data_IF_541355082464
#
_entry.id   IF_541355082464
#
_cell.length_a   1.000
_cell.length_b   1.000
_cell.length_c   1.000
_cell.angle_alpha   90.00
_cell.angle_beta   90.00
_cell.angle_gamma   90.00
#
_symmetry.space_group_name_H-M   'P 1'
#
loop_
_entity.id
_entity.type
_entity.pdbx_description
1 polymer ?
#
# COMPACT_ATOMS: atom_id res chain seq x y z
N UNK A 1 12.13 -13.91 -36.11
CA UNK A 1 11.46 -13.41 -35.17
C UNK A 1 10.16 -13.46 -34.58
N UNK A 2 9.39 -14.63 -33.86
CA UNK A 2 8.28 -15.45 -33.28
C UNK A 2 7.57 -14.59 -32.21
N UNK A 3 6.98 -13.58 -33.24
CA UNK A 3 6.30 -12.88 -32.09
C UNK A 3 4.97 -13.57 -31.85
N UNK A 4 4.54 -13.31 -30.24
CA UNK A 4 3.29 -13.80 -29.95
C UNK A 4 2.09 -13.54 -30.77
N UNK A 5 1.45 -13.89 -31.22
CA UNK A 5 0.33 -13.08 -32.51
C UNK A 5 -0.77 -12.89 -31.40
N UNK A 6 -0.68 -13.04 -29.71
CA UNK A 6 -2.29 -13.42 -29.64
C UNK A 6 -2.39 -14.55 -29.10
N UNK A 7 -3.74 -14.32 -28.61
CA UNK A 7 -4.71 -15.99 -28.30
C UNK A 7 -5.74 -15.31 -28.39
N UNK A 8 -7.30 -15.90 -28.86
CA UNK A 8 -8.34 -15.51 -28.67
C UNK A 8 -8.64 -16.14 -27.76
N UNK A 9 -9.13 -15.70 -26.32
CA UNK A 9 -9.53 -16.42 -25.25
C UNK A 9 -11.08 -16.13 -25.22
N UNK A 10 -11.12 -17.74 -24.59
CA UNK A 10 -12.60 -17.98 -24.38
C UNK A 10 -13.28 -18.31 -23.20
N UNK A 11 -14.48 -18.10 -22.71
CA UNK A 11 -15.09 -19.37 -21.98
C UNK A 11 -15.46 -20.48 -22.34
N UNK A 12 -15.41 -22.02 -21.38
CA UNK A 12 -15.44 -23.10 -21.93
C UNK A 12 -16.51 -23.58 -23.07
N UNK A 13 -17.89 -22.59 -22.51
CA UNK A 13 -19.34 -22.68 -23.14
C UNK A 13 -18.87 -21.99 -24.27
N UNK A 14 -18.30 -21.33 -24.75
CA UNK A 14 -18.20 -20.26 -25.76
C UNK A 14 -18.10 -20.39 -27.33
N UNK A 15 -19.45 -20.19 -28.00
CA UNK A 15 -19.93 -20.51 -29.42
C UNK A 15 -19.17 -19.65 -30.77
N UNK A 16 -18.08 -18.76 -30.30
CA UNK A 16 -17.84 -17.97 -31.29
C UNK A 16 -16.59 -18.82 -32.04
N UNK A 17 -16.58 -18.84 -33.28
CA UNK A 17 -15.61 -19.79 -33.93
C UNK A 17 -13.96 -19.16 -33.98
N UNK A 18 -13.55 -18.26 -33.27
CA UNK A 18 -12.44 -17.50 -32.83
C UNK A 18 -11.98 -18.24 -31.88
N UNK A 19 -12.78 -19.19 -30.87
CA UNK A 19 -12.01 -19.94 -30.25
C UNK A 19 -11.55 -20.66 -30.52
N UNK A 20 -10.12 -21.27 -29.64
CA UNK A 20 -9.61 -22.14 -29.98
C UNK A 20 -9.89 -23.62 -30.25
N UNK A 21 -11.39 -23.72 -29.27
CA UNK A 21 -11.80 -25.04 -29.03
C UNK A 21 -13.06 -24.63 -28.45
N UNK A 22 -14.23 -23.87 -29.73
CA UNK A 22 -15.73 -23.62 -29.61
C UNK A 22 -16.21 -24.94 -29.34
N UNK A 23 -17.65 -24.74 -28.42
CA UNK A 23 -18.39 -25.52 -27.91
C UNK A 23 -19.47 -25.56 -29.28
N UNK A 24 -19.39 -27.10 -29.34
CA UNK A 24 -19.94 -27.61 -30.67
C UNK A 24 -21.59 -27.91 -30.13
N UNK A 25 -22.67 -27.72 -31.60
CA UNK A 25 -23.77 -28.26 -30.97
C UNK A 25 -23.99 -29.37 -30.77
N UNK A 26 -24.61 -29.93 -29.66
CA UNK A 26 -25.00 -31.19 -29.14
C UNK A 26 -24.09 -31.63 -27.50
N UNK A 27 -23.17 -31.14 -27.49
CA UNK A 27 -22.45 -30.92 -26.22
C UNK A 27 -22.56 -29.74 -25.01
N UNK A 28 -23.18 -29.69 -24.55
CA UNK A 28 -23.59 -28.94 -23.25
C UNK A 28 -22.31 -29.07 -22.34
N UNK A 29 -21.43 -27.76 -22.66
CA UNK A 29 -20.37 -27.66 -21.90
C UNK A 29 -20.69 -26.42 -20.66
N UNK A 30 -21.36 -27.03 -19.27
CA UNK A 30 -21.41 -25.83 -18.36
C UNK A 30 -20.19 -25.05 -17.61
N UNK A 31 -19.77 -23.56 -17.94
CA UNK A 31 -18.96 -22.76 -17.31
C UNK A 31 -19.01 -22.35 -15.99
N UNK A 32 -18.13 -22.24 -14.84
CA UNK A 32 -18.71 -22.01 -13.68
C UNK A 32 -18.35 -20.38 -13.71
N UNK A 33 -17.73 -20.11 -15.33
CA UNK A 33 -17.00 -18.06 -15.40
C UNK A 33 -18.15 -17.75 -15.99
N UNK A 34 -18.68 -16.64 -15.55
CA UNK A 34 -19.55 -16.07 -16.77
C UNK A 34 -18.85 -15.88 -18.42
N UNK A 35 -19.59 -15.83 -19.29
CA UNK A 35 -19.17 -16.06 -21.04
C UNK A 35 -18.68 -14.75 -20.72
N UNK A 36 -17.32 -15.30 -21.59
CA UNK A 36 -16.49 -14.05 -22.01
C UNK A 36 -15.95 -14.74 -23.36
N UNK A 37 -15.54 -13.92 -24.57
CA UNK A 37 -14.53 -13.81 -25.59
C UNK A 37 -14.27 -12.46 -25.87
N UNK A 38 -12.62 -12.88 -25.78
CA UNK A 38 -11.98 -11.59 -26.23
C UNK A 38 -10.40 -11.63 -27.15
N UNK A 39 -9.64 -11.38 -27.77
CA UNK A 39 -8.22 -11.13 -28.15
C UNK A 39 -7.80 -10.71 -27.19
N UNK A 40 -6.68 -11.83 -26.89
CA UNK A 40 -5.47 -11.24 -26.08
C UNK A 40 -4.22 -10.55 -27.02
N UNK A 41 -3.62 -8.97 -26.92
CA UNK A 41 -2.72 -8.65 -27.27
C UNK A 41 -1.64 -8.98 -26.52
N UNK A 42 -0.27 -9.36 -27.17
CA UNK A 42 0.83 -9.33 -26.47
C UNK A 42 2.04 -8.64 -26.77
N UNK A 43 2.78 -7.36 -26.48
CA UNK A 43 3.97 -7.49 -27.31
C UNK A 43 5.07 -8.14 -26.68
N UNK A 44 6.00 -8.93 -27.48
CA UNK A 44 7.39 -9.88 -27.10
C UNK A 44 7.98 -9.95 -28.40
N UNK A 45 9.53 -10.30 -27.70
CA UNK A 45 10.93 -10.48 -28.45
C UNK A 45 11.25 -11.06 -28.08
N UNK A 46 11.90 -12.05 -28.43
CA UNK A 46 13.10 -13.14 -28.50
C UNK A 46 14.28 -12.22 -29.20
N UNK A 47 15.39 -12.19 -28.07
CA UNK A 47 16.79 -11.92 -28.26
C UNK A 47 17.60 -13.19 -27.98
N UNK A 48 18.53 -13.74 -29.21
CA UNK A 48 19.79 -14.52 -28.46
C UNK A 48 20.61 -14.17 -27.60
N UNK A 49 21.04 -14.66 -26.68
CA UNK A 49 22.03 -14.50 -25.49
C UNK A 49 23.17 -15.50 -26.46
N UNK A 50 24.60 -14.61 -25.94
CA UNK A 50 25.95 -15.08 -25.67
C UNK A 50 25.92 -16.45 -25.42
N UNK A 51 26.82 -16.92 -25.75
CA UNK A 51 27.96 -18.15 -24.58
C UNK A 51 27.76 -17.84 -23.52
N UNK A 52 28.33 -17.08 -23.37
CA UNK A 52 28.41 -16.42 -21.83
C UNK A 52 27.14 -16.87 -20.84
N UNK A 53 26.11 -16.71 -21.45
CA UNK A 53 25.12 -17.01 -20.69
C UNK A 53 24.65 -17.99 -19.55
N UNK A 54 25.80 -19.09 -20.65
CA UNK A 54 25.41 -20.55 -20.14
C UNK A 54 27.01 -21.01 -19.23
N UNK A 55 27.72 -19.95 -19.40
CA UNK A 55 29.14 -20.21 -19.12
C UNK A 55 29.83 -19.08 -17.23
N UNK A 56 29.00 -18.39 -17.64
CA UNK A 56 28.91 -17.21 -16.55
C UNK A 56 27.68 -16.46 -16.22
N UNK A 57 27.91 -15.32 -15.30
CA UNK A 57 26.83 -14.60 -14.98
C UNK A 57 26.90 -13.61 -15.87
N UNK A 58 26.04 -12.88 -16.69
CA UNK A 58 25.38 -11.67 -17.31
C UNK A 58 24.50 -10.65 -16.36
N UNK A 59 24.53 -9.83 -16.97
CA UNK A 59 23.85 -8.34 -16.28
C UNK A 59 22.68 -8.13 -16.90
N UNK A 60 21.02 -8.66 -16.91
CA UNK A 60 20.48 -8.49 -17.14
C UNK A 60 19.37 -6.96 -16.43
N UNK A 61 18.42 -6.48 -17.27
CA UNK A 61 18.47 -5.13 -16.96
C UNK A 61 17.13 -4.89 -16.90
N UNK A 62 15.80 -4.78 -16.71
CA UNK A 62 14.53 -3.39 -17.35
C UNK A 62 14.75 -2.17 -16.92
N UNK A 63 14.67 -1.29 -17.74
CA UNK A 63 14.43 -0.01 -17.00
C UNK A 63 13.12 0.32 -17.46
N UNK A 64 12.28 1.04 -16.65
CA UNK A 64 10.79 1.26 -17.33
C UNK A 64 10.55 2.35 -16.21
N UNK A 65 10.19 3.35 -17.34
CA UNK A 65 9.87 4.51 -17.15
C UNK A 65 8.32 5.03 -17.46
N UNK A 66 7.59 4.66 -16.42
CA UNK A 66 5.76 4.50 -16.33
C UNK A 66 5.36 5.58 -16.76
N UNK A 67 5.38 6.75 -17.89
CA UNK A 67 4.70 7.76 -18.40
C UNK A 67 4.33 7.70 -19.37
N UNK A 68 3.60 8.78 -20.14
CA UNK A 68 2.99 8.92 -21.60
C UNK A 68 4.07 8.81 -22.29
N UNK A 69 5.24 9.05 -22.07
CA UNK A 69 6.58 9.54 -22.85
C UNK A 69 7.41 8.76 -22.36
N UNK A 70 7.23 7.58 -21.75
CA UNK A 70 8.25 6.88 -21.36
C UNK A 70 8.38 5.70 -22.16
N UNK A 71 9.29 4.41 -21.49
CA UNK A 71 9.00 2.96 -22.21
C UNK A 71 9.81 1.68 -20.98
N UNK A 72 9.37 0.97 -21.89
CA UNK A 72 10.21 -0.39 -21.18
C UNK A 72 11.37 -0.88 -22.15
N UNK A 73 12.16 -0.54 -21.47
CA UNK A 73 13.53 -1.35 -21.98
C UNK A 73 14.35 -2.16 -21.62
N UNK A 74 14.52 -3.14 -22.04
CA UNK A 74 15.77 -4.50 -22.00
C UNK A 74 17.37 -4.29 -22.55
N UNK A 75 17.92 -4.45 -21.80
CA UNK A 75 19.52 -4.20 -21.87
C UNK A 75 19.87 -5.37 -20.99
N UNK A 76 21.25 -6.13 -22.06
CA UNK A 76 21.62 -7.38 -21.63
C UNK A 76 23.37 -6.57 -21.67
N UNK A 77 24.15 -6.67 -20.53
CA UNK A 77 25.52 -6.33 -20.34
C UNK A 77 26.10 -4.88 -20.97
N UNK A 78 24.87 -3.98 -20.62
CA UNK A 78 24.70 -2.61 -20.49
C UNK A 78 24.39 -2.48 -21.97
N UNK A 79 23.93 -3.33 -22.88
CA UNK A 79 23.64 -3.10 -24.53
C UNK A 79 22.45 -3.43 -24.50
N UNK A 80 21.19 -2.33 -25.24
CA UNK A 80 19.93 -2.24 -24.99
C UNK A 80 19.29 -3.10 -26.31
N UNK A 81 19.00 -4.22 -26.00
CA UNK A 81 18.25 -5.60 -26.94
C UNK A 81 16.80 -4.97 -27.24
N UNK A 82 16.40 -4.41 -26.91
CA UNK A 82 15.12 -4.12 -27.01
C UNK A 82 13.82 -3.03 -26.47
N UNK A 83 13.00 -2.34 -27.18
CA UNK A 83 12.38 -1.41 -26.12
C UNK A 83 10.49 -1.27 -26.80
N UNK A 84 9.92 -0.74 -25.81
CA UNK A 84 8.86 -0.62 -26.30
C UNK A 84 8.59 0.89 -25.73
N UNK A 85 8.64 1.55 -26.79
CA UNK A 85 8.24 3.09 -26.37
C UNK A 85 6.90 3.35 -26.19
N UNK A 86 6.54 4.25 -24.69
CA UNK A 86 5.16 4.54 -24.37
C UNK A 86 3.94 4.71 -25.70
N UNK A 87 5.10 5.65 -26.38
CA UNK A 87 3.91 5.72 -28.25
C UNK A 87 3.35 4.38 -28.71
N UNK A 88 4.22 3.82 -28.33
CA UNK A 88 3.57 2.21 -29.18
C UNK A 88 1.93 1.91 -28.69
N UNK A 89 1.72 2.09 -27.29
CA UNK A 89 0.69 1.74 -27.05
C UNK A 89 -0.44 3.35 -26.88
N UNK A 90 0.04 4.35 -26.16
CA UNK A 90 -0.61 5.71 -26.25
C UNK A 90 -1.04 6.35 -27.57
N UNK A 91 -0.19 5.97 -28.86
CA UNK A 91 -0.98 6.42 -30.18
C UNK A 91 -0.25 5.35 -30.75
N UNK A 92 -1.04 4.56 -30.94
CA UNK A 92 -0.78 3.19 -32.17
C UNK A 92 -1.23 3.47 -33.33
N UNK A 93 -0.69 3.86 -34.44
CA UNK A 93 -1.40 3.71 -36.09
C UNK A 93 -2.65 3.58 -36.23
N UNK A 94 -3.21 4.33 -36.56
CA UNK A 94 -4.52 4.19 -36.92
C UNK A 94 -5.49 4.35 -38.42
N UNK A 95 -6.34 3.43 -38.58
CA UNK A 95 -7.26 3.26 -39.99
C UNK A 95 -8.03 4.28 -40.10
N UNK A 96 -8.52 4.77 -41.43
CA UNK A 96 -9.49 5.33 -41.46
C UNK A 96 -10.57 6.11 -40.54
N UNK A 97 -10.69 4.69 -39.56
CA UNK A 97 -12.33 4.94 -38.92
C UNK A 97 -11.47 5.16 -37.49
N UNK A 98 -10.04 5.41 -37.21
CA UNK A 98 -9.43 5.48 -36.09
C UNK A 98 -9.73 4.20 -34.76
N UNK A 99 -10.08 3.28 -35.33
CA UNK A 99 -10.32 2.00 -34.83
C UNK A 99 -9.38 1.25 -33.18
N UNK A 100 -8.06 1.36 -33.34
CA UNK A 100 -7.60 1.31 -32.68
C UNK A 100 -7.47 1.74 -31.68
N UNK A 101 -7.51 1.29 -30.28
CA UNK A 101 -7.57 1.96 -29.03
C UNK A 101 -5.95 1.89 -28.94
N UNK A 102 -6.44 3.71 -28.32
CA UNK A 102 -5.03 4.20 -27.27
C UNK A 102 -5.33 3.36 -25.77
N UNK A 103 -3.93 2.95 -25.29
CA UNK A 103 -3.90 2.50 -24.07
C UNK A 103 -2.73 3.33 -23.32
N UNK A 104 -2.97 3.24 -22.11
CA UNK A 104 -1.98 3.92 -21.14
C UNK A 104 -1.14 3.15 -20.81
N UNK A 105 0.36 3.60 -20.61
CA UNK A 105 1.17 2.97 -20.69
C UNK A 105 1.39 2.21 -19.64
N UNK A 106 2.18 1.05 -19.00
CA UNK A 106 2.34 -0.12 -17.84
C UNK A 106 2.78 1.16 -16.87
N UNK A 107 1.72 1.54 -15.69
CA UNK A 107 1.84 1.88 -14.72
C UNK A 107 1.54 1.29 -13.44
N UNK A 108 1.23 -0.04 -13.39
CA UNK A 108 0.72 -0.49 -12.29
C UNK A 108 2.00 -1.65 -11.61
N UNK A 109 1.88 -1.38 -10.44
CA UNK A 109 3.24 -2.49 -9.65
C UNK A 109 2.91 -3.64 -10.19
N UNK A 110 4.07 -4.16 -10.79
CA UNK A 110 4.74 -5.42 -10.95
C UNK A 110 6.04 -6.10 -9.57
N UNK A 111 5.73 -7.35 -10.15
CA UNK A 111 6.35 -8.08 -9.19
C UNK A 111 8.02 -8.93 -9.89
N UNK A 112 9.01 -8.88 -9.50
CA UNK A 112 10.05 -9.36 -10.43
C UNK A 112 9.73 -11.50 -9.79
N UNK A 113 9.44 -12.10 -11.07
CA UNK A 113 9.88 -13.56 -11.14
C UNK A 113 10.75 -13.90 -12.08
N UNK A 114 11.32 -15.07 -11.53
CA UNK A 114 12.98 -15.50 -12.04
C UNK A 114 12.14 -17.25 -11.56
N UNK A 115 11.59 -17.57 -13.12
CA UNK A 115 11.66 -19.49 -13.42
C UNK A 115 12.01 -19.95 -14.17
N UNK A 116 12.24 -21.34 -14.24
CA UNK A 116 13.41 -22.12 -14.87
C UNK A 116 12.19 -23.05 -15.38
N UNK A 117 11.66 -23.37 -16.54
CA UNK A 117 10.66 -23.80 -17.26
C UNK A 117 11.02 -24.44 -18.41
N UNK A 118 10.36 -25.88 -18.88
CA UNK A 118 10.82 -26.54 -20.06
C UNK A 118 9.31 -26.70 -20.84
N UNK A 119 9.13 -26.68 -21.86
CA UNK A 119 7.71 -26.28 -22.85
C UNK A 119 8.01 -26.76 -24.09
N UNK A 120 7.05 -27.72 -24.73
CA UNK A 120 7.66 -28.29 -26.27
C UNK A 120 7.20 -27.11 -26.84
N UNK A 121 5.78 -25.97 -26.16
CA UNK A 121 5.24 -25.33 -27.46
C UNK A 121 6.28 -23.91 -27.52
N UNK A 122 7.66 -23.45 -26.39
CA UNK A 122 8.47 -22.68 -26.85
C UNK A 122 10.11 -23.07 -27.37
N UNK A 123 9.56 -24.22 -27.84
CA UNK A 123 10.86 -24.85 -28.73
C UNK A 123 11.89 -26.04 -28.45
N UNK A 124 11.39 -26.29 -26.67
CA UNK A 124 12.12 -27.37 -26.41
C UNK A 124 11.50 -28.55 -26.49
N UNK A 125 12.16 -29.81 -27.43
CA UNK A 125 11.69 -30.68 -27.14
C UNK A 125 12.97 -31.36 -26.21
N UNK A 126 13.32 -32.24 -25.01
CA UNK A 126 14.39 -33.19 -24.72
C UNK A 126 13.85 -34.61 -25.11
N UNK A 127 14.90 -35.32 -25.39
CA UNK A 127 14.98 -36.55 -25.81
C UNK A 127 13.94 -37.30 -24.86
N UNK A 128 13.52 -37.85 -25.57
CA UNK A 128 12.04 -38.81 -24.80
C UNK A 128 11.50 -38.58 -23.96
N UNK A 129 10.61 -37.48 -24.82
CA UNK A 129 9.08 -36.64 -24.10
C UNK A 129 8.55 -37.60 -23.03
N UNK A 130 7.98 -37.74 -21.91
CA UNK A 130 7.29 -37.99 -20.91
C UNK A 130 7.97 -39.22 -20.46
N UNK A 131 9.48 -38.99 -20.45
CA UNK A 131 10.20 -40.21 -19.91
C UNK A 131 10.92 -39.66 -19.26
N UNK A 132 11.81 -40.27 -18.19
CA UNK A 132 13.20 -39.92 -17.73
C UNK A 132 14.61 -39.82 -18.77
N UNK A 133 14.32 -38.05 -19.05
CA UNK A 133 15.80 -37.97 -19.77
C UNK A 133 17.10 -38.90 -19.64
N UNK A 134 16.99 -40.00 -20.27
CA UNK A 134 17.94 -41.12 -20.21
C UNK A 134 18.94 -41.15 -21.53
N UNK A 135 20.30 -41.40 -21.53
CA UNK A 135 21.19 -41.75 -22.80
C UNK A 135 21.21 -42.95 -22.32
N UNK A 136 21.15 -43.44 -23.39
CA UNK A 136 21.64 -44.94 -23.81
C UNK A 136 23.58 -45.54 -24.16
N UNK A 137 23.68 -44.53 -23.99
CA UNK A 137 25.25 -44.69 -25.01
C UNK A 137 25.28 -44.56 -26.07
N UNK A 138 24.02 -44.59 -27.42
CA UNK A 138 23.85 -45.28 -28.93
C UNK A 138 23.97 -43.56 -29.50
N UNK A 139 23.45 -42.30 -28.80
CA UNK A 139 23.55 -41.39 -29.57
C UNK A 139 24.09 -40.40 -28.74
N UNK A 140 25.46 -39.91 -29.54
CA UNK A 140 26.24 -38.48 -28.29
C UNK A 140 25.73 -37.69 -28.26
N UNK A 141 24.69 -37.17 -28.52
CA UNK A 141 23.68 -35.94 -28.40
C UNK A 141 22.93 -35.63 -27.28
N UNK A 142 22.10 -37.08 -27.74
CA UNK A 142 20.95 -37.59 -26.13
C UNK A 142 21.71 -37.97 -25.02
N UNK A 143 22.92 -38.39 -25.16
CA UNK A 143 23.69 -38.32 -23.93
C UNK A 143 23.73 -37.25 -23.25
N UNK A 144 24.27 -36.24 -24.11
CA UNK A 144 24.57 -35.35 -23.72
C UNK A 144 23.95 -34.20 -22.87
N UNK A 145 22.94 -34.45 -23.33
CA UNK A 145 21.62 -33.33 -23.01
C UNK A 145 20.84 -34.22 -21.70
N UNK A 146 21.05 -35.69 -21.62
CA UNK A 146 20.00 -35.89 -20.54
C UNK A 146 21.22 -35.86 -19.35
N UNK A 147 22.81 -36.05 -19.74
CA UNK A 147 23.67 -36.54 -18.64
C UNK A 147 23.84 -34.43 -18.40
N UNK A 148 23.44 -33.77 -18.40
CA UNK A 148 23.10 -32.44 -18.18
C UNK A 148 22.15 -31.95 -17.47
N UNK A 149 21.16 -32.88 -17.08
CA UNK A 149 20.37 -32.33 -15.80
C UNK A 149 21.01 -33.11 -14.49
N UNK A 150 20.66 -32.31 -13.08
CA UNK A 150 19.30 -31.26 -12.95
C UNK A 150 20.50 -29.99 -14.00
N UNK A 151 19.75 -29.37 -14.19
CA UNK A 151 20.19 -27.94 -14.99
C UNK A 151 19.36 -27.14 -13.84
N UNK A 152 20.22 -25.84 -13.54
CA UNK A 152 20.28 -24.90 -12.41
C UNK A 152 20.13 -23.13 -12.76
N UNK A 153 19.38 -22.44 -12.80
CA UNK A 153 19.54 -21.37 -12.63
C UNK A 153 20.39 -20.55 -11.99
N UNK A 154 21.15 -19.63 -11.89
CA UNK A 154 21.57 -18.95 -10.93
C UNK A 154 21.77 -17.38 -10.80
N UNK A 155 21.07 -16.89 -9.61
CA UNK A 155 21.37 -15.44 -9.93
C UNK A 155 22.32 -15.14 -8.42
N UNK A 156 23.09 -14.47 -8.91
CA UNK A 156 24.23 -13.65 -7.74
C UNK A 156 23.58 -12.91 -6.87
N UNK A 157 22.80 -11.56 -7.93
CA UNK A 157 22.00 -10.52 -6.99
C UNK A 157 21.00 -10.16 -7.77
N UNK A 158 20.10 -9.40 -7.34
CA UNK A 158 19.33 -8.87 -7.47
C UNK A 158 19.14 -7.07 -6.98
N UNK A 159 18.88 -5.91 -7.54
CA UNK A 159 18.40 -4.74 -7.23
C UNK A 159 17.76 -3.99 -8.15
N UNK A 160 16.73 -2.82 -7.23
CA UNK A 160 15.94 -2.47 -7.89
C UNK A 160 16.24 -1.08 -7.39
N UNK A 161 16.42 -0.08 -8.40
CA UNK A 161 16.31 1.22 -8.62
C UNK A 161 14.95 1.98 -8.51
N UNK A 162 15.11 3.21 -8.17
CA UNK A 162 14.16 4.02 -8.32
C UNK A 162 14.54 5.92 -7.70
N UNK A 163 13.79 6.43 -8.74
CA UNK A 163 14.64 7.96 -8.86
C UNK A 163 14.08 8.06 -7.26
N UNK A 164 14.95 8.70 -6.76
CA UNK A 164 15.10 9.55 -5.65
C UNK A 164 13.87 10.52 -5.30
N UNK A 165 13.53 11.66 -6.29
CA UNK A 165 12.76 12.56 -6.78
C UNK A 165 11.16 11.96 -6.49
N UNK A 166 11.02 10.76 -6.90
CA UNK A 166 9.82 10.40 -7.41
C UNK A 166 9.33 8.53 -6.25
N UNK A 167 10.25 8.47 -5.78
CA UNK A 167 10.31 7.00 -5.05
C UNK A 167 9.27 6.52 -3.71
N UNK A 168 8.47 5.66 -4.05
CA UNK A 168 7.17 5.06 -3.39
C UNK A 168 8.00 3.65 -2.72
N UNK A 169 7.35 3.03 -1.81
CA UNK A 169 7.86 2.23 -1.24
C UNK A 169 6.15 1.70 -0.64
N UNK A 170 5.82 0.30 -1.14
CA UNK A 170 4.51 -0.40 -0.77
C UNK A 170 3.53 0.13 -1.81
N UNK A 171 2.49 -0.87 -2.01
CA UNK A 171 1.51 -1.94 -3.06
C UNK A 171 0.26 -0.70 -3.39
N UNK A 172 0.31 0.61 -2.07
CA UNK A 172 -0.94 1.55 -2.06
C UNK A 172 -0.40 2.97 -2.25
N UNK A 173 0.73 3.59 -3.12
CA UNK A 173 1.03 4.98 -3.14
C UNK A 173 -0.19 6.31 -3.60
N UNK A 174 0.06 7.40 -3.37
CA UNK A 174 -1.14 8.07 -3.65
C UNK A 174 -1.43 8.21 -4.64
N UNK A 175 -0.31 8.25 -5.66
CA UNK A 175 -0.28 8.33 -6.94
C UNK A 175 -1.33 7.33 -7.67
N UNK A 176 -1.58 5.58 -7.33
CA UNK A 176 -2.00 4.52 -7.48
C UNK A 176 -2.66 4.06 -6.47
N UNK A 177 -3.81 4.56 -6.20
CA UNK A 177 -4.52 4.00 -4.68
C UNK A 177 -4.97 2.44 -5.11
N UNK A 178 -4.42 1.64 -5.39
CA UNK A 178 -4.53 0.19 -5.62
C UNK A 178 -5.65 -0.52 -4.24
N UNK A 179 -5.56 -0.23 -3.31
CA UNK A 179 -6.19 -0.56 -2.03
C UNK A 179 -7.82 -0.38 -1.92
N UNK A 180 -7.88 1.07 -2.33
CA UNK A 180 -8.95 1.39 -2.49
C UNK A 180 -10.12 0.95 -3.32
N UNK A 181 -9.12 0.74 -4.63
CA UNK A 181 -9.88 -0.25 -5.79
C UNK A 181 -10.08 -1.44 -5.37
N UNK A 182 -9.44 -2.09 -4.66
CA UNK A 182 -9.44 -3.82 -4.16
C UNK A 182 -10.59 -3.52 -3.43
N UNK A 183 -10.96 -2.86 -2.24
CA UNK A 183 -12.38 -2.52 -1.65
C UNK A 183 -13.38 -2.05 -2.19
N UNK A 184 -12.99 -1.26 -3.06
CA UNK A 184 -14.56 -1.08 -3.65
C UNK A 184 -15.15 -2.04 -4.89
N UNK A 185 -13.87 -3.24 -4.63
CA UNK A 185 -13.92 -3.79 -5.85
C UNK A 185 -13.57 -5.27 -5.70
N UNK A 186 -14.38 -5.44 -4.41
CA UNK A 186 -13.98 -6.65 -3.69
C UNK A 186 -14.42 -8.06 -4.31
N UNK A 187 -15.77 -8.34 -4.90
CA UNK A 187 -16.29 -9.04 -5.51
C UNK A 187 -15.31 -9.64 -6.75
N UNK A 188 -14.43 -8.90 -7.40
CA UNK A 188 -13.01 -9.39 -8.55
C UNK A 188 -11.83 -10.25 -7.44
N UNK A 189 -11.70 -9.91 -6.30
CA UNK A 189 -10.67 -10.00 -5.81
C UNK A 189 -11.06 -11.03 -4.69
N UNK A 190 -12.17 -11.98 -4.61
CA UNK A 190 -12.74 -13.00 -3.58
C UNK A 190 -13.91 -13.49 -4.15
N UNK A 191 -13.83 -14.87 -3.87
CA UNK A 191 -14.50 -15.81 -4.26
C UNK A 191 -15.16 -16.95 -2.76
N UNK A 192 -16.03 -17.22 -2.46
CA UNK A 192 -16.20 -18.69 -1.38
C UNK A 192 -15.16 -19.39 -1.34
N UNK A 193 -14.31 -19.51 -2.37
CA UNK A 193 -13.56 -20.74 -2.12
C UNK A 193 -12.29 -19.59 -1.92
N UNK A 194 -11.69 -18.54 -2.10
CA UNK A 194 -10.96 -17.87 -1.53
C UNK A 194 -11.28 -16.17 -1.48
N UNK A 195 -11.89 -16.22 -0.11
CA UNK A 195 -11.88 -14.78 0.47
C UNK A 195 -10.53 -13.82 0.95
N UNK A 196 -10.83 -13.04 0.85
CA UNK A 196 -9.39 -11.87 1.05
C UNK A 196 -9.19 -11.95 2.62
N UNK A 197 -8.14 -12.36 3.02
CA UNK A 197 -7.46 -12.11 4.35
C UNK A 197 -6.45 -10.91 4.54
N UNK A 198 -6.53 -10.40 5.58
CA UNK A 198 -5.77 -9.67 5.95
C UNK A 198 -4.22 -10.54 6.30
N UNK A 199 -2.89 -10.03 5.82
CA UNK A 199 -1.89 -11.17 6.17
C UNK A 199 -1.49 -10.43 7.81
N UNK A 200 -1.63 -11.75 8.54
CA UNK A 200 -0.86 -11.67 10.08
C UNK A 200 0.34 -12.06 10.34
N UNK A 201 1.15 -11.07 10.94
CA UNK A 201 2.33 -12.02 10.57
C UNK A 201 3.31 -12.57 9.61
N UNK A 202 4.40 -13.28 10.14
CA UNK A 202 5.12 -14.52 9.27
C UNK A 202 6.43 -13.54 8.53
N UNK A 203 6.42 -12.20 8.87
CA UNK A 203 7.71 -11.57 8.28
C UNK A 203 8.83 -12.01 8.81
N UNK A 204 9.68 -11.79 8.14
CA UNK A 204 11.44 -12.74 9.06
C UNK A 204 11.42 -10.94 9.59
N UNK A 205 11.94 -11.73 11.08
CA UNK A 205 12.34 -11.17 12.04
C UNK A 205 13.95 -11.44 12.63
N UNK A 206 14.71 -10.98 13.53
CA UNK A 206 15.31 -10.94 14.51
C UNK A 206 15.56 -10.59 15.85
N UNK A 207 14.62 -9.63 15.56
CA UNK A 207 14.21 -8.95 17.55
C UNK A 207 12.49 -8.83 17.31
N UNK A 208 12.25 -8.95 18.34
CA UNK A 208 10.65 -8.24 18.39
C UNK A 208 10.80 -6.93 17.94
N UNK A 209 11.45 -6.18 18.31
CA UNK A 209 11.73 -4.63 17.38
C UNK A 209 11.05 -4.68 16.13
N UNK A 210 11.31 -5.84 15.15
CA UNK A 210 11.38 -5.87 14.09
C UNK A 210 10.29 -6.21 13.80
N UNK A 211 9.11 -6.57 14.56
CA UNK A 211 7.61 -7.29 14.39
C UNK A 211 6.79 -5.66 14.92
N UNK A 212 6.80 -4.77 15.82
CA UNK A 212 6.36 -3.74 16.22
C UNK A 212 6.60 -2.73 15.94
N UNK A 213 5.59 -1.71 15.58
CA UNK A 213 5.68 -0.36 15.31
C UNK A 213 6.60 0.37 15.95
N UNK A 214 7.75 0.99 15.37
CA UNK A 214 8.78 2.06 15.56
C UNK A 214 8.08 3.35 16.08
N UNK A 215 8.56 4.12 17.11
CA UNK A 215 8.25 5.22 17.92
C UNK A 215 7.77 6.25 16.87
N UNK A 216 6.42 6.37 16.51
CA UNK A 216 5.62 7.75 16.02
C UNK A 216 5.60 8.85 17.44
N UNK A 217 5.50 8.37 18.52
CA UNK A 217 5.96 9.62 19.32
C UNK A 217 6.69 8.76 20.76
N UNK A 218 6.96 9.62 21.92
CA UNK A 218 7.75 9.41 22.72
C UNK A 218 7.42 7.72 23.58
N UNK A 219 6.56 6.83 23.22
CA UNK A 219 6.10 5.55 23.34
C UNK A 219 6.72 4.50 22.18
N UNK A 220 7.04 3.14 22.49
CA UNK A 220 7.10 2.59 21.91
C UNK A 220 6.33 1.33 22.12
N UNK A 221 5.56 0.83 21.09
CA UNK A 221 4.14 -0.22 21.08
C UNK A 221 4.64 -1.20 20.65
N UNK A 222 4.85 -2.30 21.32
CA UNK A 222 4.62 -3.63 20.57
C UNK A 222 3.80 -4.28 20.33
N UNK A 223 3.96 -4.47 19.36
CA UNK A 223 2.50 -4.63 18.52
C UNK A 223 2.80 -6.55 17.56
N UNK A 224 4.08 -7.16 18.21
CA UNK A 224 4.25 -8.14 17.83
C UNK A 224 5.26 -8.45 18.13
N UNK A 225 5.92 -9.66 18.80
CA UNK A 225 7.18 -10.79 18.99
C UNK A 225 8.00 -11.41 17.49
N UNK A 226 9.12 -11.55 17.71
CA UNK A 226 9.61 -12.82 16.90
C UNK A 226 10.54 -13.93 17.23
N UNK A 227 9.42 -14.86 16.85
CA UNK A 227 9.05 -16.23 17.34
C UNK A 227 9.65 -17.38 15.56
N UNK A 228 10.95 -17.44 16.41
CA UNK A 228 11.73 -19.03 15.31
C UNK A 228 11.36 -18.00 14.02
N UNK A 229 12.28 -16.74 14.09
CA UNK A 229 12.60 -15.70 12.63
C UNK A 229 11.86 -15.22 11.75
N UNK A 230 10.33 -15.73 12.82
CA UNK A 230 8.82 -14.90 11.92
C UNK A 230 7.73 -13.72 13.35
N UNK A 231 7.46 -12.67 12.43
CA UNK A 231 6.69 -11.41 13.08
C UNK A 231 5.21 -12.90 14.01
N UNK A 232 5.17 -12.50 15.12
CA UNK A 232 3.72 -13.00 15.75
C UNK A 232 3.46 -12.41 16.16
N UNK A 233 2.12 -11.26 15.34
CA UNK A 233 1.20 -10.36 16.26
C UNK A 233 0.42 -10.66 17.72
N UNK A 234 0.45 -9.78 18.64
CA UNK A 234 0.21 -9.90 19.86
C UNK A 234 -0.97 -9.40 19.74
N UNK A 235 -1.71 -8.29 18.90
CA UNK A 235 -3.10 -7.94 18.75
C UNK A 235 -3.57 -7.95 17.44
N UNK A 236 -3.88 -9.63 16.57
CA UNK A 236 -4.34 -9.75 15.55
C UNK A 236 -4.89 -9.20 14.75
N UNK A 237 -6.68 -8.58 16.08
CA UNK A 237 -7.44 -7.83 15.70
C UNK A 237 -7.31 -6.46 15.22
N UNK A 238 -6.53 -5.52 15.52
CA UNK A 238 -6.00 -4.35 15.73
C UNK A 238 -4.62 -3.98 14.62
N UNK A 239 -3.13 -4.90 14.82
CA UNK A 239 -2.45 -4.58 13.79
C UNK A 239 -1.89 -6.59 13.24
N UNK A 240 -2.13 -5.73 11.86
CA UNK A 240 -1.71 -6.89 10.72
C UNK A 240 -0.50 -6.12 9.74
N UNK A 241 -0.28 -6.93 8.90
CA UNK A 241 1.12 -6.94 8.02
C UNK A 241 1.82 -7.64 8.39
N UNK A 242 2.68 -7.93 7.43
CA UNK A 242 3.65 -9.11 7.87
C UNK A 242 4.75 -9.04 9.06
N UNK A 243 4.66 -7.58 9.30
CA UNK A 243 5.25 -7.31 10.77
C UNK A 243 4.48 -7.01 11.78
N UNK A 244 3.24 -7.16 11.58
CA UNK A 244 2.20 -6.54 12.64
C UNK A 244 2.75 -5.01 12.92
N UNK A 245 3.54 -4.23 12.08
CA UNK A 245 3.39 -2.74 11.76
C UNK A 245 1.86 -1.90 11.11
N UNK A 246 1.21 -2.80 10.74
CA UNK A 246 0.06 -1.65 10.19
C UNK A 246 -1.25 -1.82 10.84
N UNK A 247 -1.88 -0.98 11.07
CA UNK A 247 -3.58 -1.02 12.00
C UNK A 247 -4.06 -1.17 10.62
N UNK A 248 -5.15 -2.38 11.74
CA UNK A 248 -6.15 -2.58 11.04
C UNK A 248 -7.61 -1.53 10.79
N UNK A 249 -7.27 -0.66 10.19
CA UNK A 249 -8.40 0.38 9.62
C UNK A 249 -9.42 -0.41 9.09
N UNK A 250 -10.33 -0.77 9.99
CA UNK A 250 -11.77 -0.40 9.65
C UNK A 250 -12.28 0.42 9.35
N UNK A 251 -12.67 1.49 8.48
CA UNK A 251 -12.60 2.90 8.30
C UNK A 251 -11.63 3.58 8.59
N UNK A 252 -10.28 3.94 7.45
CA UNK A 252 -9.81 5.30 7.33
C UNK A 252 -10.56 6.13 6.46
N UNK A 253 -11.97 6.35 7.55
CA UNK A 253 -11.89 7.80 7.45
C UNK A 253 -10.89 8.75 7.26
N UNK A 254 -10.22 9.42 6.31
CA UNK A 254 -9.55 10.59 6.52
C UNK A 254 -9.78 11.15 7.58
N UNK A 255 -8.84 10.99 8.68
CA UNK A 255 -8.90 12.14 9.88
C UNK A 255 -8.81 14.01 9.42
N UNK A 256 -9.87 14.50 10.63
CA UNK A 256 -9.77 15.48 10.40
C UNK A 256 -8.80 16.62 9.61
N UNK A 257 -9.18 17.20 8.92
CA UNK A 257 -7.58 17.99 8.29
C UNK A 257 -6.77 18.52 9.48
N UNK A 258 -5.48 18.73 8.97
CA UNK A 258 -5.00 19.76 10.24
C UNK A 258 -5.55 20.91 10.54
N UNK A 259 -6.09 21.75 9.62
CA UNK A 259 -6.76 23.06 10.19
C UNK A 259 -8.05 23.03 11.11
N UNK A 260 -8.85 21.67 10.91
CA UNK A 260 -9.75 21.51 11.81
C UNK A 260 -9.26 21.19 13.45
N UNK A 261 -8.36 20.02 13.23
CA UNK A 261 -7.61 20.06 14.12
C UNK A 261 -7.24 20.92 14.92
N UNK A 262 -6.54 22.10 14.60
CA UNK A 262 -5.81 23.33 14.66
C UNK A 262 -7.22 24.20 15.77
N UNK A 263 -8.37 24.06 15.02
CA UNK A 263 -9.55 24.78 15.30
C UNK A 263 -10.37 24.45 16.69
N UNK A 264 -10.13 23.16 16.93
CA UNK A 264 -10.66 22.31 17.58
C UNK A 264 -9.86 22.67 19.08
N UNK A 265 -8.32 22.22 18.59
CA UNK A 265 -7.27 22.53 19.88
C UNK A 265 -7.00 23.98 20.38
N UNK A 266 -7.54 25.05 19.69
CA UNK A 266 -7.36 26.61 19.46
C UNK A 266 -8.55 26.96 20.57
N UNK A 267 -9.84 26.24 20.36
CA UNK A 267 -10.82 26.20 21.00
C UNK A 267 -11.09 25.78 22.55
N UNK A 268 -10.41 24.07 22.27
CA UNK A 268 -10.12 23.94 23.74
C UNK A 268 -9.36 24.70 25.24
N UNK A 269 -8.18 25.35 24.07
CA UNK A 269 -7.74 25.97 25.10
C UNK A 269 -7.99 27.49 25.23
N UNK A 270 -8.64 27.91 24.32
CA UNK A 270 -9.46 29.34 24.91
C UNK A 270 -10.48 28.95 26.25
N UNK A 271 -11.18 28.11 26.16
CA UNK A 271 -12.15 27.17 27.08
C UNK A 271 -11.63 27.20 28.35
N UNK A 272 -10.02 26.39 28.77
CA UNK A 272 -9.15 26.43 29.54
C UNK A 272 -8.80 27.89 30.31
N UNK A 273 -8.18 28.72 29.72
CA UNK A 273 -8.34 30.16 29.81
C UNK A 273 -9.33 30.53 30.39
N UNK A 274 -10.30 30.64 29.90
CA UNK A 274 -11.28 31.06 30.21
C UNK A 274 -11.30 30.36 31.53
N UNK A 275 -11.46 29.45 31.91
CA UNK A 275 -12.02 28.84 32.88
C UNK A 275 -10.96 29.14 34.14
N UNK A 276 -9.65 28.96 33.66
CA UNK A 276 -8.50 29.03 34.77
C UNK A 276 -8.60 30.69 35.31
N UNK A 277 -9.07 31.94 34.38
CA UNK A 277 -9.65 33.15 34.64
C UNK A 277 -10.61 33.36 35.55
N UNK A 278 -12.03 33.01 35.38
CA UNK A 278 -13.08 32.40 35.96
C UNK A 278 -12.53 31.84 37.46
N UNK A 279 -11.83 30.58 37.35
CA UNK A 279 -11.19 30.71 38.81
C UNK A 279 -10.63 31.27 39.72
N UNK A 280 -9.12 32.09 39.09
CA UNK A 280 -8.55 33.05 39.66
C UNK A 280 -9.17 34.01 40.03
N UNK A 281 -10.36 34.98 39.26
CA UNK A 281 -10.66 35.67 39.75
C UNK A 281 -12.12 35.89 40.78
N UNK A 282 -12.36 34.36 40.77
CA UNK A 282 -13.43 34.32 42.02
C UNK A 282 -12.84 33.94 43.48
N UNK A 283 -11.72 33.87 43.09
CA UNK A 283 -10.80 33.19 44.31
C UNK A 283 -10.00 34.58 44.83
N UNK A 284 -9.66 35.62 44.20
CA UNK A 284 -9.56 36.74 44.57
C UNK A 284 -10.70 37.59 45.16
N UNK A 285 -12.25 36.92 44.47
CA UNK A 285 -13.57 38.14 45.22
C UNK A 285 -13.53 37.34 46.64
N UNK A 286 -13.24 36.26 46.48
CA UNK A 286 -13.81 35.54 47.76
C UNK A 286 -11.99 35.97 48.92
N UNK A 287 -11.22 35.71 48.52
CA UNK A 287 -10.05 36.56 49.49
C UNK A 287 -10.21 37.66 49.75
N UNK A 288 -10.71 38.84 49.07
CA UNK A 288 -10.78 39.95 49.54
C UNK A 288 -11.92 40.41 50.36
N UNK A 289 -13.33 39.94 50.16
CA UNK A 289 -14.57 39.38 51.02
C UNK A 289 -14.31 39.10 52.51
N UNK A 290 -13.35 37.60 52.81
CA UNK A 290 -12.72 37.42 54.11
C UNK A 290 -11.44 38.08 54.44
N UNK A 291 -10.66 39.11 53.88
CA UNK A 291 -10.17 40.19 54.47
C UNK A 291 -11.19 41.30 54.83
N UNK A 292 -11.96 41.41 54.09
CA UNK A 292 -12.45 42.73 54.72
C UNK A 292 -13.38 42.23 55.56
N UNK A 293 -13.86 40.85 56.05
CA UNK A 293 -14.89 40.85 57.06
C UNK A 293 -14.58 40.16 58.14
N UNK A 294 -12.59 40.07 58.47
CA UNK A 294 -11.89 40.06 59.36
C UNK A 294 -11.46 41.30 59.68
N UNK A 295 -11.19 42.64 58.69
CA UNK A 295 -11.39 43.73 59.18
C UNK A 295 -13.12 44.64 60.08
N UNK A 296 -13.65 44.19 59.73
CA UNK A 296 -14.89 44.11 60.24
C UNK A 296 -15.34 44.09 61.94
N UNK A 297 -14.37 42.44 61.77
CA UNK A 297 -14.41 42.09 63.36
C UNK A 297 -13.64 42.96 64.25
N UNK A 298 -12.73 43.65 64.29
CA UNK A 298 -11.62 44.04 65.11
C UNK A 298 -11.93 45.43 65.42
N UNK A 299 -13.20 45.97 64.86
CA UNK A 299 -13.65 47.48 65.54
C UNK A 299 -14.54 46.96 66.64
N UNK A 300 -13.54 47.52 68.26
CA UNK A 300 -13.79 47.43 69.33
C UNK A 300 -14.71 49.00 69.35
N UNK A 301 -15.91 48.99 69.46
CA UNK A 301 -17.09 49.53 70.18
C UNK A 301 -17.46 49.63 71.55
N UNK A 302 -16.70 50.70 71.95
CA UNK A 302 -16.93 51.35 73.77
C UNK A 302 -18.36 52.15 73.24
N UNK A 303 -19.20 51.46 74.30
CA UNK A 303 -20.35 52.33 74.59
C UNK A 303 -20.16 53.32 75.57
N UNK A 304 -19.72 54.52 75.09
CA UNK A 304 -19.86 55.63 76.36
C UNK A 304 -21.69 56.22 75.97
N UNK A 305 -22.01 56.26 77.22
CA UNK A 305 -23.68 56.95 78.08
C UNK A 305 -23.17 58.54 78.34
N UNK A 306 -23.98 59.08 77.45
CA UNK A 306 -23.80 60.54 77.53
C UNK A 306 -25.15 61.18 78.09
N UNK A 307 -25.56 60.72 79.26
CA UNK A 307 -26.62 61.51 80.10
C UNK A 307 -25.58 62.75 80.32
N UNK A 308 -26.12 64.32 80.61
CA UNK A 308 -25.56 65.40 80.54
C UNK A 308 -25.11 66.05 79.09
N UNK A 309 -25.29 66.90 78.44
CA UNK A 309 -25.27 68.70 78.54
C UNK A 309 -26.58 68.98 77.60
N UNK A 310 -26.86 70.14 78.66
CA UNK A 310 -28.22 70.75 78.27
C UNK A 310 -27.76 71.96 77.23
N UNK A 311 -28.81 72.41 76.46
CA UNK A 311 -29.26 74.08 76.12
C UNK A 311 -28.17 74.63 74.97
N UNK A 312 -29.28 74.32 73.70
CA UNK A 312 -29.05 75.85 73.28
C UNK A 312 -30.39 75.29 71.71
N UNK A 313 -31.02 75.94 71.11
CA UNK A 313 -31.32 76.53 70.01
C UNK A 313 -30.72 76.66 68.97
N UNK A 314 -30.56 76.46 67.29
CA UNK A 314 -31.76 77.02 66.91
C UNK A 314 -31.71 76.25 65.32
N UNK A 315 -32.90 76.54 64.67
CA UNK A 315 -33.15 76.46 63.26
C UNK A 315 -31.99 75.79 62.02
N UNK A 316 -32.18 74.92 61.44
CA UNK A 316 -32.64 75.47 59.81
C UNK A 316 -31.59 75.20 58.59
N UNK A 317 -32.10 74.06 57.88
CA UNK A 317 -32.10 73.80 56.24
C UNK A 317 -31.05 74.22 55.12
N UNK A 318 -30.06 72.89 54.54
CA UNK A 318 -30.21 72.71 53.01
C UNK A 318 -28.82 71.60 52.95
N UNK A 319 -29.34 70.56 52.16
CA UNK A 319 -29.61 70.84 50.71
C UNK A 319 -28.66 70.55 49.59
N UNK A 320 -28.13 69.33 49.68
CA UNK A 320 -27.65 68.66 48.20
C UNK A 320 -27.51 67.39 48.79
#
# INVERSE_FOLDING_TARGET
>A
MNAYQGSYLCDPANTNSMCTEPQKEGNVIESVLPSFNYQMDAISANSEIPLKAYTGYMKYQIEWIPSSAGYIRWILDDVAIFEIAAESLTSPPQDASNSNYHKLMIEEPMYIIFNVALSTSWGSKPPNPGKPCKGDGTDAKINKICDAFPMSMKVDYVRLYQDASSMSIGCDPPSHPTKRWIDEHLSEYQDSNNPVKAVIGQGSCRRDEDCSVGAFSAAFMTTGKCVKRRCQCLFPSSWVGPRCTTSLDLEAQSGPSITSSLVFGSIAAAVMLLAIYKILFTGKAIYYNREFSKAVSVGDYELVDLSQASDSADATIKGI
#
